data_IF_944433028945
#
_entry.id   IF_944433028945
#
_cell.length_a   1.000
_cell.length_b   1.000
_cell.length_c   1.000
_cell.angle_alpha   90.00
_cell.angle_beta   90.00
_cell.angle_gamma   90.00
#
_symmetry.space_group_name_H-M   'P 1'
#
loop_
_entity.id
_entity.type
_entity.pdbx_description
1 polymer ?
#
# COMPACT_ATOMS: atom_id res chain seq x y z
N UNK A 1 28.79 3.52 30.46
CA UNK A 1 27.68 3.27 30.32
C UNK A 1 26.96 4.02 28.96
N UNK A 2 27.49 4.02 27.71
CA UNK A 2 26.92 4.66 26.28
C UNK A 2 25.89 3.83 26.05
N UNK A 3 24.61 4.37 26.17
CA UNK A 3 23.50 3.84 25.34
C UNK A 3 23.65 3.57 24.14
N UNK A 4 23.64 2.33 22.95
CA UNK A 4 23.74 2.96 21.43
C UNK A 4 22.58 3.68 21.20
N UNK A 5 22.10 4.95 21.19
CA UNK A 5 21.36 5.75 20.24
C UNK A 5 20.97 5.32 18.91
N UNK A 6 22.30 4.74 18.40
CA UNK A 6 22.38 4.54 17.15
C UNK A 6 21.44 3.44 16.28
N UNK A 7 21.33 2.04 17.28
CA UNK A 7 20.61 1.37 16.84
C UNK A 7 19.50 1.20 16.91
N UNK A 8 18.82 1.71 17.98
CA UNK A 8 17.26 2.47 18.02
C UNK A 8 16.97 3.39 17.12
N UNK A 9 17.08 3.91 16.68
CA UNK A 9 17.19 4.66 15.68
C UNK A 9 16.38 3.85 14.01
N UNK A 10 18.07 3.24 14.16
CA UNK A 10 17.33 2.05 12.86
C UNK A 10 16.80 1.50 12.92
N UNK A 11 16.65 0.45 13.24
CA UNK A 11 15.16 -0.12 13.90
C UNK A 11 13.99 0.59 13.92
N UNK A 12 13.91 1.67 14.44
CA UNK A 12 12.63 2.50 14.32
C UNK A 12 12.01 3.04 12.81
N UNK A 13 13.09 3.27 12.58
CA UNK A 13 13.22 3.50 10.85
C UNK A 13 12.99 2.60 9.64
N UNK A 14 13.26 1.15 10.05
CA UNK A 14 13.00 0.00 9.30
C UNK A 14 11.11 -0.44 9.53
N UNK A 15 11.05 -0.10 10.87
CA UNK A 15 9.35 -0.23 11.47
C UNK A 15 8.59 0.94 10.47
N UNK A 16 9.23 2.14 10.44
CA UNK A 16 7.94 3.44 9.74
C UNK A 16 8.26 2.92 8.07
N UNK A 17 9.49 2.34 7.82
CA UNK A 17 9.48 2.03 6.20
C UNK A 17 8.64 1.24 5.84
N UNK A 18 8.45 -0.26 6.52
CA UNK A 18 7.35 -1.04 6.99
C UNK A 18 6.35 -1.32 6.39
N UNK A 19 5.67 0.13 7.12
CA UNK A 19 4.46 0.70 6.93
C UNK A 19 4.39 1.73 6.22
N UNK A 20 5.13 2.39 6.00
CA UNK A 20 4.68 3.85 4.72
C UNK A 20 4.95 3.30 3.30
N UNK A 21 5.73 2.00 2.93
CA UNK A 21 5.69 1.34 1.60
C UNK A 21 4.45 0.67 1.53
N UNK A 22 3.85 -0.12 2.15
CA UNK A 22 2.56 -0.34 1.22
C UNK A 22 1.81 0.13 1.23
N UNK A 23 1.50 1.33 2.38
CA UNK A 23 0.66 2.29 2.02
C UNK A 23 0.79 3.25 0.69
N UNK A 24 1.71 3.62 0.21
CA UNK A 24 2.08 4.68 -0.77
C UNK A 24 2.20 4.07 -2.02
N UNK A 25 2.36 2.27 -2.23
CA UNK A 25 1.74 1.32 -3.04
C UNK A 25 0.26 1.43 -3.48
N UNK A 26 0.02 1.25 -2.53
CA UNK A 26 -2.11 1.46 -2.26
C UNK A 26 -2.68 2.84 -2.47
N UNK A 27 -1.63 4.09 -2.44
CA UNK A 27 -2.20 5.29 -2.59
C UNK A 27 -2.20 5.21 -3.83
N UNK A 28 -0.78 4.78 -4.50
CA UNK A 28 -0.56 5.34 -6.24
C UNK A 28 -1.21 4.39 -6.99
N UNK A 29 -1.86 2.91 -6.68
CA UNK A 29 -2.63 1.92 -7.21
C UNK A 29 -3.84 2.38 -7.29
N UNK A 30 -4.55 3.54 -6.49
CA UNK A 30 -5.62 4.20 -6.23
C UNK A 30 -5.89 4.93 -6.99
N UNK A 31 -4.80 5.59 -7.33
CA UNK A 31 -4.55 6.81 -8.03
C UNK A 31 -4.87 6.36 -9.56
N UNK A 32 -3.92 5.64 -9.80
CA UNK A 32 -3.87 5.21 -11.21
C UNK A 32 -5.24 4.53 -11.02
N UNK A 33 -5.59 3.50 -10.74
CA UNK A 33 -7.02 3.01 -10.86
C UNK A 33 -8.15 4.45 -11.24
N UNK A 34 -8.16 5.37 -10.66
CA UNK A 34 -9.32 6.22 -10.60
C UNK A 34 -9.15 6.41 -12.49
N UNK A 35 -7.59 7.44 -12.25
CA UNK A 35 -7.09 8.15 -13.45
C UNK A 35 -7.64 7.25 -14.66
N UNK A 36 -7.65 5.82 -14.84
CA UNK A 36 -7.54 5.38 -15.87
C UNK A 36 -9.34 5.24 -16.31
N UNK A 37 -10.07 4.76 -15.27
CA UNK A 37 -11.48 5.58 -15.31
C UNK A 37 -12.09 6.30 -15.78
N UNK A 38 -11.64 7.78 -15.21
CA UNK A 38 -11.81 8.62 -15.72
C UNK A 38 -11.38 8.86 -17.15
N UNK A 39 -10.24 8.83 -17.57
CA UNK A 39 -9.80 8.51 -18.87
C UNK A 39 -11.18 7.91 -19.42
N UNK A 40 -11.62 6.30 -19.31
CA UNK A 40 -12.66 5.92 -19.90
C UNK A 40 -13.86 6.85 -20.30
N UNK A 41 -14.03 7.30 -18.98
CA UNK A 41 -15.34 8.09 -18.93
C UNK A 41 -14.95 9.50 -20.04
N UNK A 42 -14.13 9.86 -20.34
CA UNK A 42 -13.69 11.37 -21.23
C UNK A 42 -13.79 10.70 -22.94
N UNK A 43 -13.32 9.69 -23.07
CA UNK A 43 -13.43 8.85 -24.39
C UNK A 43 -14.53 8.66 -24.59
N UNK A 44 -15.49 7.92 -23.88
CA UNK A 44 -16.53 7.06 -24.20
C UNK A 44 -17.71 8.17 -23.35
N UNK A 45 -18.55 8.41 -24.17
CA UNK A 45 -19.65 9.04 -23.58
C UNK A 45 -20.89 7.64 -22.86
N UNK A 46 -20.19 6.83 -22.48
CA UNK A 46 -21.25 5.76 -21.92
C UNK A 46 -22.44 6.34 -21.32
N UNK A 47 -23.34 5.91 -21.57
CA UNK A 47 -24.12 6.03 -20.30
C UNK A 47 -24.70 5.13 -19.13
N UNK A 48 -24.83 5.63 -17.72
CA UNK A 48 -24.13 5.00 -16.53
C UNK A 48 -22.96 4.60 -16.40
N UNK A 49 -21.50 5.15 -17.29
CA UNK A 49 -20.34 4.65 -16.69
C UNK A 49 -20.01 5.46 -15.39
N UNK A 50 -20.51 5.95 -15.28
CA UNK A 50 -20.26 6.78 -13.53
C UNK A 50 -20.60 5.29 -12.46
N UNK A 51 -21.76 4.87 -12.61
CA UNK A 51 -21.98 3.62 -11.75
C UNK A 51 -21.38 2.52 -11.78
N UNK A 52 -20.86 1.85 -13.14
CA UNK A 52 -19.79 0.76 -13.17
C UNK A 52 -18.48 1.44 -12.78
N UNK A 53 -18.14 2.82 -12.87
CA UNK A 53 -17.03 2.92 -12.95
C UNK A 53 -16.19 2.70 -11.04
N UNK A 54 -17.95 3.37 -10.74
CA UNK A 54 -17.36 2.96 -8.68
C UNK A 54 -17.42 1.70 -8.47
N UNK A 55 -18.33 0.51 -9.25
CA UNK A 55 -18.38 -0.42 -8.74
C UNK A 55 -16.57 -1.17 -8.97
N UNK A 56 -16.06 -0.79 -10.56
CA UNK A 56 -14.44 -1.74 -10.74
C UNK A 56 -14.09 -0.83 -9.67
N UNK A 57 -14.17 0.59 -9.40
CA UNK A 57 -13.10 1.39 -8.53
C UNK A 57 -13.10 0.36 -7.12
N UNK A 58 -14.29 -0.06 -6.39
CA UNK A 58 -14.48 -0.14 -5.70
C UNK A 58 -13.79 -1.93 -5.46
N UNK A 59 -13.95 -2.13 -5.89
CA UNK A 59 -13.47 -4.11 -6.51
C UNK A 59 -11.78 -4.04 -6.84
N UNK A 60 -11.19 -3.00 -7.45
CA UNK A 60 -10.03 -3.16 -7.14
C UNK A 60 -9.23 -2.42 -6.50
N UNK A 61 -9.65 -1.30 -5.39
CA UNK A 61 -9.19 -0.95 -4.34
C UNK A 61 -9.79 -1.87 -3.37
N UNK A 62 -10.54 -2.99 -3.02
CA UNK A 62 -10.34 -3.90 -2.21
C UNK A 62 -9.57 -4.57 -2.54
N UNK A 63 -9.02 -5.43 -4.05
CA UNK A 63 -8.05 -6.24 -4.24
C UNK A 63 -7.09 -5.96 -3.25
N UNK A 64 -7.02 -4.48 -3.74
CA UNK A 64 -5.17 -3.81 -3.19
C UNK A 64 -5.30 -3.31 -1.62
N UNK A 65 -6.43 -3.37 -0.65
CA UNK A 65 -6.58 -3.70 0.22
C UNK A 65 -6.14 -5.35 0.91
N UNK A 66 -6.80 -5.99 -0.05
CA UNK A 66 -6.39 -7.73 0.59
C UNK A 66 -5.17 -7.54 0.24
N UNK A 67 -4.68 -7.46 -0.72
CA UNK A 67 -2.63 -7.37 -1.12
C UNK A 67 -2.34 -6.91 -0.09
N UNK A 68 -2.55 -5.33 0.62
CA UNK A 68 -1.74 -5.15 1.54
C UNK A 68 -1.96 -5.41 2.65
N UNK A 69 -2.99 -6.19 3.48
CA UNK A 69 -3.29 -6.69 4.83
C UNK A 69 -2.12 -7.86 4.30
N UNK A 70 -2.25 -9.24 3.54
CA UNK A 70 -1.75 -10.22 3.23
C UNK A 70 -0.02 -9.85 3.35
N UNK A 71 0.46 -8.45 2.56
CA UNK A 71 1.90 -7.63 2.87
C UNK A 71 2.25 -7.74 4.38
N UNK A 72 1.02 -7.58 4.97
CA UNK A 72 1.49 -6.98 6.17
C UNK A 72 1.67 -8.04 7.72
N UNK A 73 0.79 -9.51 6.70
CA UNK A 73 0.88 -10.49 8.15
C UNK A 73 2.43 -11.06 7.47
N UNK A 74 3.02 -10.98 6.10
CA UNK A 74 4.18 -11.40 5.57
C UNK A 74 5.26 -11.00 6.37
N UNK A 75 5.18 -9.20 6.68
CA UNK A 75 6.05 -8.92 6.83
C UNK A 75 6.52 -8.80 8.19
N UNK A 76 5.14 -9.30 9.24
CA UNK A 76 5.04 -9.62 10.83
C UNK A 76 6.31 -11.05 11.05
N UNK A 77 6.20 -12.10 9.67
CA UNK A 77 6.80 -13.37 10.38
C UNK A 77 8.17 -13.23 9.86
N UNK A 78 8.74 -12.18 9.42
CA UNK A 78 10.25 -11.98 9.23
C UNK A 78 10.55 -12.10 10.44
N UNK A 79 11.54 -13.14 10.42
CA UNK A 79 12.40 -12.84 11.97
C UNK A 79 13.02 -11.90 12.10
N UNK A 80 13.06 -11.32 13.45
CA UNK A 80 14.28 -10.15 13.71
C UNK A 80 15.62 -10.33 13.38
N UNK A 81 16.39 -9.75 12.85
CA UNK A 81 17.91 -10.45 12.12
C UNK A 81 18.75 -9.95 13.62
N UNK A 82 18.71 -11.77 14.02
CA UNK A 82 19.66 -12.30 15.10
C UNK A 82 20.49 -11.18 14.59
N UNK A 83 20.96 -9.91 16.07
CA UNK A 83 22.05 -9.56 16.27
C UNK A 83 23.59 -10.86 16.36
N UNK A 84 24.25 -11.22 16.11
CA UNK A 84 24.96 -12.22 16.31
C UNK A 84 25.96 -11.40 16.59
N UNK A 85 25.98 -10.92 18.06
CA UNK A 85 26.93 -10.62 19.17
C UNK A 85 28.41 -11.00 19.03
#
# INVERSE_FOLDING_TARGET
MGINKKTHIRDSERRKKRFIVPIIYFFAESVLSWLILSLIQVEFYISNWSFWAVVVFVLGVGYSIAKMIHVFERQKDYPKPINKK
#
